data_IF_445896739237
#
_entry.id   IF_445896739237
#
_cell.length_a   1.000
_cell.length_b   1.000
_cell.length_c   1.000
_cell.angle_alpha   90.00
_cell.angle_beta   90.00
_cell.angle_gamma   90.00
#
_symmetry.space_group_name_H-M   'P 1'
#
loop_
_entity.id
_entity.type
_entity.pdbx_description
1 polymer ?
#
# COMPACT_ATOMS: atom_id res chain seq x y z
N UNK A 1 -29.82 -38.78 -30.29
CA UNK A 1 -28.83 -40.34 -30.95
C UNK A 1 -27.88 -39.06 -31.86
N UNK A 2 -27.12 -38.95 -31.41
CA UNK A 2 -25.61 -38.70 -32.20
C UNK A 2 -25.29 -37.29 -31.36
N UNK A 3 -24.06 -36.88 -31.39
CA UNK A 3 -22.40 -37.91 -31.13
C UNK A 3 -21.71 -36.70 -31.15
N UNK A 4 -21.10 -36.56 -29.41
CA UNK A 4 -20.19 -35.75 -29.84
C UNK A 4 -18.78 -36.15 -30.61
N UNK A 5 -17.83 -34.73 -30.82
CA UNK A 5 -16.38 -35.14 -30.59
C UNK A 5 -15.49 -33.76 -30.68
N UNK A 6 -14.36 -33.55 -30.18
CA UNK A 6 -13.94 -32.58 -29.38
C UNK A 6 -12.87 -31.59 -30.14
N UNK A 7 -12.64 -30.55 -29.97
CA UNK A 7 -11.34 -29.40 -30.15
C UNK A 7 -9.91 -29.98 -29.60
N UNK A 8 -9.69 -29.62 -30.04
CA UNK A 8 -7.93 -30.05 -29.83
C UNK A 8 -6.65 -28.96 -29.36
N UNK A 9 -6.29 -29.47 -28.36
CA UNK A 9 -4.93 -28.62 -28.05
C UNK A 9 -3.93 -28.45 -28.30
N UNK A 10 -3.64 -27.76 -29.17
CA UNK A 10 -2.12 -27.23 -29.37
C UNK A 10 -0.85 -26.64 -28.98
N UNK A 11 0.10 -27.39 -28.00
CA UNK A 11 1.05 -26.83 -27.75
C UNK A 11 2.05 -26.49 -28.50
N UNK A 12 2.84 -25.48 -28.59
CA UNK A 12 3.77 -24.75 -29.52
C UNK A 12 5.33 -25.05 -28.68
N UNK A 13 6.00 -25.61 -28.99
CA UNK A 13 7.40 -25.69 -28.70
C UNK A 13 8.58 -24.57 -28.48
N UNK A 14 8.75 -24.56 -27.26
CA UNK A 14 10.70 -23.73 -27.25
C UNK A 14 11.49 -23.92 -28.99
N UNK A 15 12.25 -22.99 -29.27
CA UNK A 15 13.24 -22.88 -30.15
C UNK A 15 14.44 -22.30 -29.44
N UNK A 16 15.26 -22.49 -28.39
CA UNK A 16 16.62 -22.29 -28.51
C UNK A 16 17.74 -22.00 -29.36
N UNK A 17 18.41 -20.95 -30.09
CA UNK A 17 19.26 -20.87 -30.82
C UNK A 17 20.46 -20.74 -30.00
N UNK A 18 21.33 -21.47 -29.49
CA UNK A 18 23.04 -21.59 -29.13
C UNK A 18 23.42 -21.27 -30.56
N UNK A 19 24.41 -20.61 -30.86
CA UNK A 19 25.51 -20.30 -31.38
C UNK A 19 26.92 -20.06 -31.00
N UNK A 20 28.17 -21.39 -31.00
CA UNK A 20 29.25 -21.06 -30.55
C UNK A 20 30.28 -20.81 -31.35
N UNK A 21 31.84 -20.15 -31.05
CA UNK A 21 32.95 -20.05 -32.33
C UNK A 21 33.63 -19.74 -31.17
N UNK A 22 34.22 -21.04 -30.88
CA UNK A 22 36.22 -21.20 -31.21
C UNK A 22 37.23 -20.32 -30.94
N UNK A 23 37.99 -20.66 -30.32
CA UNK A 23 39.01 -20.66 -30.21
C UNK A 23 40.30 -21.27 -28.95
N UNK A 24 40.59 -22.05 -28.77
CA UNK A 24 41.79 -22.75 -28.49
C UNK A 24 43.19 -22.12 -28.02
N UNK A 25 43.70 -23.20 -26.76
CA UNK A 25 44.84 -22.86 -26.67
C UNK A 25 45.50 -23.87 -25.80
N UNK A 26 46.66 -24.79 -26.52
CA UNK A 26 46.88 -26.22 -25.88
C UNK A 26 48.16 -25.78 -24.62
N UNK A 27 48.57 -27.02 -23.62
CA UNK A 27 49.67 -27.16 -23.50
C UNK A 27 49.66 -28.11 -21.91
N UNK A 28 50.25 -29.39 -22.23
CA UNK A 28 49.89 -30.24 -21.24
C UNK A 28 51.22 -30.35 -20.12
N UNK A 29 51.13 -30.95 -19.44
CA UNK A 29 52.61 -31.73 -19.10
C UNK A 29 52.62 -31.83 -16.89
N UNK A 30 51.60 -32.90 -16.62
CA UNK A 30 52.72 -33.67 -15.28
C UNK A 30 53.49 -32.92 -14.53
N UNK A 31 53.15 -33.56 -13.47
CA UNK A 31 53.60 -34.27 -12.17
C UNK A 31 53.41 -33.16 -10.54
N UNK A 32 53.13 -34.10 -9.52
CA UNK A 32 52.97 -33.69 -7.89
C UNK A 32 53.74 -32.92 -7.76
N UNK A 33 53.42 -31.88 -6.94
CA UNK A 33 54.54 -31.00 -5.93
C UNK A 33 53.19 -30.53 -4.78
N UNK A 34 52.80 -30.99 -4.03
CA UNK A 34 52.42 -30.29 -2.51
C UNK A 34 52.44 -28.74 -2.19
N UNK A 35 52.37 -27.94 -1.80
CA UNK A 35 52.44 -26.53 -1.11
C UNK A 35 50.55 -26.18 -0.66
N UNK A 36 50.35 -26.60 0.50
CA UNK A 36 49.40 -25.70 1.57
C UNK A 36 49.57 -24.30 1.00
N UNK A 37 48.67 -23.55 0.45
CA UNK A 37 47.98 -22.21 0.30
C UNK A 37 46.87 -22.27 0.72
N UNK A 38 46.52 -22.16 1.67
CA UNK A 38 44.89 -22.16 2.33
C UNK A 38 44.42 -21.00 2.03
N UNK A 39 43.68 -20.87 0.97
CA UNK A 39 42.79 -19.52 0.47
C UNK A 39 42.04 -19.12 1.53
N UNK A 40 42.54 -18.38 1.97
CA UNK A 40 41.70 -17.57 3.04
C UNK A 40 40.45 -17.02 2.39
N UNK A 41 39.29 -17.44 2.38
CA UNK A 41 37.95 -16.77 1.74
C UNK A 41 38.26 -15.67 2.95
N UNK A 42 38.76 -14.26 1.93
CA UNK A 42 38.22 -12.77 2.94
C UNK A 42 36.89 -12.67 2.46
N UNK A 43 36.19 -12.87 3.38
CA UNK A 43 34.74 -12.57 3.97
C UNK A 43 34.52 -11.07 4.01
N UNK A 44 34.68 -10.43 2.69
CA UNK A 44 34.29 -9.02 2.82
C UNK A 44 33.03 -8.78 3.53
N UNK A 45 33.10 -8.84 5.00
CA UNK A 45 31.82 -7.85 5.79
C UNK A 45 31.40 -6.91 5.34
N UNK A 46 30.87 -6.91 4.38
CA UNK A 46 30.44 -5.64 3.96
C UNK A 46 29.91 -5.00 5.32
N UNK A 47 29.94 -3.48 5.25
CA UNK A 47 29.23 -2.64 6.69
C UNK A 47 27.64 -2.59 6.43
N UNK A 48 27.10 -2.49 7.67
CA UNK A 48 26.02 -2.69 7.76
C UNK A 48 25.55 -1.28 6.70
N UNK A 49 24.34 -1.64 5.44
CA UNK A 49 24.29 0.02 4.89
C UNK A 49 23.34 0.40 6.02
N UNK A 50 22.92 1.93 5.90
CA UNK A 50 22.89 2.96 6.79
C UNK A 50 21.00 2.67 6.68
N UNK A 51 21.08 2.44 7.46
CA UNK A 51 18.97 1.95 7.70
C UNK A 51 18.35 3.49 7.42
N UNK A 52 17.35 3.58 6.68
CA UNK A 52 16.71 4.66 6.38
C UNK A 52 15.97 5.41 7.67
N UNK A 53 15.75 6.42 7.53
CA UNK A 53 15.15 7.43 8.47
C UNK A 53 14.16 8.10 7.87
N UNK A 54 13.04 8.10 8.94
CA UNK A 54 11.73 8.92 8.50
C UNK A 54 12.18 10.41 8.41
N UNK A 55 11.20 10.72 7.03
CA UNK A 55 11.31 12.69 6.90
C UNK A 55 11.03 13.28 8.20
N UNK A 56 11.77 14.77 8.32
CA UNK A 56 10.97 15.52 9.32
C UNK A 56 9.62 15.87 8.68
N UNK A 57 9.11 16.03 10.29
CA UNK A 57 7.33 16.34 9.58
C UNK A 57 7.49 17.55 10.43
N UNK A 58 6.38 18.42 9.28
CA UNK A 58 6.17 19.76 9.47
C UNK A 58 4.74 19.93 10.33
N UNK A 59 3.84 19.19 10.85
CA UNK A 59 2.79 18.90 11.39
C UNK A 59 2.18 18.08 11.76
N UNK A 60 1.55 17.54 12.58
CA UNK A 60 0.76 16.50 12.93
C UNK A 60 -0.83 16.80 12.53
N UNK A 61 -1.60 15.72 12.45
CA UNK A 61 -3.13 16.06 11.87
C UNK A 61 -3.68 15.23 12.65
N UNK A 62 -4.77 15.51 13.58
CA UNK A 62 -5.42 14.45 14.34
C UNK A 62 -7.08 14.26 13.66
N UNK A 63 -7.33 13.03 13.65
CA UNK A 63 -8.52 12.90 12.22
C UNK A 63 -9.15 11.66 13.60
N UNK A 64 -9.96 12.26 13.86
CA UNK A 64 -11.08 11.39 13.92
C UNK A 64 -12.43 11.01 13.11
N UNK A 65 -12.39 9.47 12.82
CA UNK A 65 -13.22 9.11 11.51
C UNK A 65 -14.26 8.78 13.06
N UNK A 66 -15.94 9.26 12.64
CA UNK A 66 -17.18 9.30 12.87
C UNK A 66 -18.14 8.85 11.47
N UNK A 67 -19.53 7.69 11.50
CA UNK A 67 -20.05 7.53 10.56
C UNK A 67 -19.96 8.88 9.24
N UNK A 68 -19.43 8.57 8.58
CA UNK A 68 -19.55 9.58 7.03
C UNK A 68 -19.13 11.07 7.51
N UNK A 69 -17.79 10.92 8.73
CA UNK A 69 -17.29 12.69 8.67
C UNK A 69 -15.80 12.34 9.39
N UNK A 70 -15.38 13.40 8.91
CA UNK A 70 -13.95 13.66 9.74
C UNK A 70 -13.64 14.70 10.07
N UNK A 71 -13.43 14.79 11.55
CA UNK A 71 -12.88 15.55 12.30
C UNK A 71 -11.39 15.54 12.84
N UNK A 72 -11.60 17.05 12.12
CA UNK A 72 -9.56 17.06 11.33
C UNK A 72 -9.38 18.40 12.64
N UNK A 73 -8.06 18.30 13.50
CA UNK A 73 -7.84 19.07 13.77
C UNK A 73 -5.80 19.12 13.64
N UNK A 74 -5.49 20.71 13.55
CA UNK A 74 -5.88 21.70 13.67
C UNK A 74 -7.12 21.99 12.02
N UNK A 75 -8.09 22.61 12.45
CA UNK A 75 -9.00 23.03 11.25
C UNK A 75 -8.37 23.10 10.11
N UNK A 76 -8.61 22.17 9.46
CA UNK A 76 -8.49 21.97 7.88
C UNK A 76 -8.36 23.24 7.04
N UNK A 77 -8.94 24.43 7.63
CA UNK A 77 -9.17 26.10 7.28
C UNK A 77 -8.25 26.77 7.35
N UNK A 78 -7.45 26.51 8.27
CA UNK A 78 -6.77 27.56 9.36
C UNK A 78 -5.46 27.39 7.85
N UNK A 79 -5.23 26.76 7.63
CA UNK A 79 -3.86 26.78 6.17
C UNK A 79 -3.25 25.92 7.10
N UNK A 80 -3.25 24.19 6.53
CA UNK A 80 -2.34 23.38 6.47
C UNK A 80 -0.83 23.84 5.89
N UNK A 81 0.03 23.34 6.55
CA UNK A 81 1.48 23.46 5.69
C UNK A 81 1.87 22.39 4.88
N UNK A 82 2.35 22.42 3.45
CA UNK A 82 2.80 21.69 2.53
C UNK A 82 4.31 20.93 3.25
N UNK A 83 4.18 19.96 3.14
CA UNK A 83 5.13 18.86 3.57
C UNK A 83 5.18 17.47 4.35
N UNK A 84 5.80 16.65 4.72
CA UNK A 84 5.43 15.28 5.53
C UNK A 84 4.83 15.36 7.06
N UNK A 85 3.50 15.40 6.67
CA UNK A 85 2.09 15.09 8.15
C UNK A 85 2.33 13.92 8.71
N UNK A 86 2.58 14.44 9.93
CA UNK A 86 2.03 12.70 10.81
C UNK A 86 0.28 12.96 10.79
N UNK A 87 -0.24 11.53 10.69
CA UNK A 87 -1.90 11.73 11.03
C UNK A 87 -1.57 10.68 12.20
N UNK A 88 -2.44 11.59 13.17
CA UNK A 88 -2.95 10.25 14.06
C UNK A 88 -4.90 10.32 13.94
N UNK A 89 -5.08 8.56 13.32
CA UNK A 89 -6.36 8.26 12.84
C UNK A 89 -6.66 7.38 13.77
N UNK A 90 -8.27 8.03 14.48
CA UNK A 90 -9.14 7.40 15.57
C UNK A 90 -10.01 6.78 14.86
N UNK A 91 -10.43 6.02 14.95
CA UNK A 91 -11.90 5.42 14.01
C UNK A 91 -13.05 5.32 15.61
N UNK A 92 -13.55 6.21 15.53
CA UNK A 92 -14.28 6.68 16.86
C UNK A 92 -15.87 6.01 17.01
N UNK A 93 -16.38 5.77 14.95
CA UNK A 93 -17.34 5.26 14.81
C UNK A 93 -17.51 3.93 15.36
N UNK A 94 -18.29 2.97 14.03
CA UNK A 94 -18.55 1.69 14.43
C UNK A 94 -18.66 1.48 13.03
N UNK A 95 -18.44 1.50 12.03
CA UNK A 95 -17.79 1.60 10.35
C UNK A 95 -16.36 1.50 10.26
N UNK A 96 -16.11 0.67 9.74
CA UNK A 96 -14.80 1.02 9.29
C UNK A 96 -14.69 2.01 8.69
N UNK A 97 -13.16 2.56 8.16
CA UNK A 97 -13.36 4.03 7.81
C UNK A 97 -11.87 3.56 7.44
N UNK A 98 -11.66 4.87 6.48
CA UNK A 98 -9.98 5.31 5.68
C UNK A 98 -10.10 6.41 5.17
N UNK A 99 -8.87 7.16 5.15
CA UNK A 99 -8.56 8.50 5.09
C UNK A 99 -7.25 8.42 3.93
N UNK A 100 -7.79 8.35 2.94
CA UNK A 100 -7.33 8.54 1.26
C UNK A 100 -7.22 9.71 1.51
N UNK A 101 -5.52 10.58 1.26
CA UNK A 101 -5.38 11.68 0.34
C UNK A 101 -5.14 12.15 -1.63
N UNK A 102 -5.68 13.10 -1.87
CA UNK A 102 -5.07 13.12 -3.60
C UNK A 102 -5.16 14.63 -3.52
N UNK A 103 -3.99 15.11 -4.32
CA UNK A 103 -4.19 16.23 -5.14
C UNK A 103 -4.61 15.83 -6.01
N UNK A 104 -5.30 17.21 -6.69
CA UNK A 104 -5.58 17.08 -7.77
C UNK A 104 -4.42 17.41 -9.21
N UNK A 105 -4.66 17.08 -9.88
CA UNK A 105 -3.57 17.13 -11.30
C UNK A 105 -3.76 18.44 -11.53
N UNK A 106 -2.67 19.23 -12.41
CA UNK A 106 -2.41 20.71 -13.11
C UNK A 106 -3.72 20.49 -14.25
N UNK A 107 -4.37 21.40 -13.91
CA UNK A 107 -5.20 21.77 -15.34
C UNK A 107 -6.93 20.89 -15.46
N UNK A 108 -6.91 20.27 -14.18
CA UNK A 108 -8.43 19.16 -14.16
C UNK A 108 -9.11 20.20 -14.04
N UNK A 109 -10.47 20.48 -14.91
CA UNK A 109 -11.86 20.86 -14.20
C UNK A 109 -12.08 20.39 -12.71
N UNK A 110 -12.71 21.01 -12.19
CA UNK A 110 -13.34 20.53 -10.79
C UNK A 110 -14.76 20.32 -11.24
N UNK A 111 -15.79 20.58 -12.08
CA UNK A 111 -16.72 19.80 -12.78
C UNK A 111 -16.29 18.85 -13.68
N UNK A 112 -15.57 17.86 -13.81
CA UNK A 112 -15.70 16.84 -14.81
C UNK A 112 -15.22 16.24 -13.52
N UNK A 113 -14.24 16.30 -12.78
CA UNK A 113 -13.48 15.51 -12.15
C UNK A 113 -15.12 15.12 -10.69
N UNK A 114 -15.72 16.12 -10.48
CA UNK A 114 -16.99 15.92 -9.24
C UNK A 114 -17.84 15.36 -9.98
N UNK A 115 -18.03 15.54 -11.36
CA UNK A 115 -18.93 14.83 -12.63
C UNK A 115 -18.81 12.93 -12.38
N UNK A 116 -17.07 12.83 -12.82
CA UNK A 116 -16.73 11.59 -12.65
C UNK A 116 -16.52 10.87 -11.40
N UNK A 117 -16.38 11.35 -10.27
CA UNK A 117 -16.71 10.83 -9.03
C UNK A 117 -18.64 10.78 -8.45
N UNK A 118 -18.65 11.17 -9.04
CA UNK A 118 -20.39 11.02 -8.76
C UNK A 118 -20.85 10.12 -9.02
N UNK A 119 -21.84 9.27 -7.98
CA UNK A 119 -22.21 7.88 -7.66
C UNK A 119 -21.44 6.68 -8.04
N UNK A 120 -20.02 7.25 -8.24
CA UNK A 120 -18.85 6.12 -8.32
C UNK A 120 -18.76 5.65 -6.85
N UNK A 121 -19.21 4.63 -5.93
CA UNK A 121 -18.35 3.96 -5.19
C UNK A 121 -17.28 3.32 -5.09
N UNK A 122 -16.74 3.07 -6.15
CA UNK A 122 -15.38 2.87 -6.51
C UNK A 122 -14.55 3.45 -6.64
N UNK A 123 -14.84 4.91 -6.53
CA UNK A 123 -13.73 5.90 -7.11
C UNK A 123 -13.31 6.04 -8.36
N UNK A 124 -13.41 4.81 -9.46
CA UNK A 124 -12.75 4.78 -10.35
C UNK A 124 -12.19 5.61 -11.22
N UNK A 125 -13.78 6.46 -11.71
CA UNK A 125 -14.04 7.83 -12.62
C UNK A 125 -13.33 8.72 -12.29
N UNK A 126 -12.70 8.86 -10.87
CA UNK A 126 -12.07 10.18 -10.34
C UNK A 126 -10.54 9.68 -10.50
N UNK A 127 -9.90 8.70 -10.43
CA UNK A 127 -8.18 8.34 -10.00
C UNK A 127 -7.72 9.22 -11.52
N UNK A 128 -8.11 9.53 -12.95
CA UNK A 128 -7.34 10.07 -14.21
C UNK A 128 -7.33 11.18 -13.49
N UNK A 129 -7.64 12.18 -12.83
CA UNK A 129 -7.91 13.41 -12.50
C UNK A 129 -6.92 13.91 -10.81
N UNK A 130 -6.36 12.63 -10.40
CA UNK A 130 -5.78 12.95 -8.90
C UNK A 130 -4.60 11.99 -9.00
N UNK A 131 -3.43 12.54 -8.29
CA UNK A 131 -2.80 11.52 -7.58
C UNK A 131 -2.74 11.51 -6.47
N UNK A 132 -2.83 9.96 -5.97
CA UNK A 132 -3.48 10.09 -4.47
C UNK A 132 -2.01 9.55 -3.90
N UNK A 133 -1.79 10.36 -2.91
CA UNK A 133 -0.46 10.52 -2.11
C UNK A 133 -0.79 9.93 -0.55
N UNK A 134 -1.35 8.77 -0.45
CA UNK A 134 -1.34 7.67 0.67
C UNK A 134 -2.24 8.22 1.66
N UNK A 135 -1.96 8.07 2.95
CA UNK A 135 -3.12 8.32 4.30
C UNK A 135 -3.40 6.99 4.69
N UNK A 136 -4.41 6.30 5.15
CA UNK A 136 -4.47 5.40 6.39
C UNK A 136 -5.52 4.85 5.92
N UNK A 137 -5.43 3.41 5.49
CA UNK A 137 -5.80 2.89 5.04
C UNK A 137 -7.28 1.96 6.12
N UNK A 138 -8.02 0.86 5.43
CA UNK A 138 -9.10 0.55 6.09
C UNK A 138 -8.67 0.54 8.01
N UNK A 139 -9.43 0.49 9.28
CA UNK A 139 -9.52 0.67 10.45
C UNK A 139 -10.69 0.31 11.06
N UNK A 140 -10.46 -0.32 11.68
CA UNK A 140 -11.58 -1.10 12.80
C UNK A 140 -12.24 -0.25 14.02
N UNK A 141 -13.64 -0.24 14.38
CA UNK A 141 -14.33 0.52 15.10
C UNK A 141 -13.75 0.58 16.84
N UNK A 142 -13.22 1.77 16.99
CA UNK A 142 -11.99 1.97 18.37
C UNK A 142 -11.21 1.67 18.33
N UNK A 143 -10.07 1.43 16.78
CA UNK A 143 -8.80 0.86 16.48
C UNK A 143 -8.20 2.76 16.02
N UNK A 144 -6.76 2.63 16.61
CA UNK A 144 -6.29 4.17 16.10
C UNK A 144 -4.92 3.45 15.55
N UNK A 145 -4.67 4.61 14.70
CA UNK A 145 -3.05 4.47 13.74
C UNK A 145 -2.44 5.73 13.56
N UNK A 146 -0.86 5.36 13.32
CA UNK A 146 -0.27 6.68 13.02
C UNK A 146 0.40 6.45 10.77
N UNK A 147 -0.04 7.28 10.47
CA UNK A 147 1.23 7.18 9.68
C UNK A 147 1.43 8.52 9.23
N UNK A 148 2.35 9.19 8.39
CA UNK A 148 3.24 10.35 7.13
C UNK A 148 2.43 10.05 5.73
N UNK A 149 2.11 10.95 5.76
CA UNK A 149 2.21 11.85 3.85
C UNK A 149 2.58 12.57 3.72
N UNK A 150 3.04 12.78 2.91
CA UNK A 150 3.55 14.17 2.14
C UNK A 150 2.43 15.02 1.60
N UNK A 151 1.60 16.61 1.99
CA UNK A 151 1.03 17.09 1.09
C UNK A 151 1.58 18.27 0.77
N UNK A 152 1.16 17.98 -0.44
CA UNK A 152 1.22 19.13 -1.54
C UNK A 152 0.88 19.82 -0.98
N UNK A 153 1.68 21.16 -1.82
CA UNK A 153 0.61 22.76 -1.72
C UNK A 153 -0.36 22.87 -2.54
N UNK A 154 -1.47 23.62 -2.44
CA UNK A 154 -2.54 23.42 -2.44
C UNK A 154 -3.98 22.53 -2.25
N UNK A 155 -5.43 22.47 -3.14
CA UNK A 155 -6.22 21.40 -2.64
C UNK A 155 -6.02 19.91 -2.80
N UNK A 156 -5.90 19.49 -1.54
CA UNK A 156 -5.80 18.21 -1.30
C UNK A 156 -7.32 17.47 -0.82
N UNK A 157 -7.67 17.00 -1.40
CA UNK A 157 -9.17 15.90 -0.93
C UNK A 157 -9.02 14.74 -0.44
N UNK A 158 -9.45 14.51 0.99
CA UNK A 158 -9.72 13.56 1.92
C UNK A 158 -10.88 13.01 1.81
N UNK A 159 -10.57 11.42 1.53
CA UNK A 159 -11.67 11.12 1.26
C UNK A 159 -11.76 9.34 1.65
N UNK A 160 -13.29 9.24 2.02
CA UNK A 160 -13.18 7.60 2.74
C UNK A 160 -13.59 6.93 1.74
N UNK A 161 -13.60 5.39 0.67
CA UNK A 161 -14.10 4.82 -0.06
C UNK A 161 -14.80 3.23 0.49
N UNK A 162 -14.26 3.16 2.02
CA UNK A 162 -14.85 2.43 2.58
C UNK A 162 -16.81 2.37 2.22
N UNK A 163 -16.96 1.11 1.60
CA UNK A 163 -18.69 0.99 1.53
C UNK A 163 -19.45 0.57 2.77
N UNK A 164 -20.40 1.05 2.81
CA UNK A 164 -21.33 0.95 3.92
C UNK A 164 -22.12 -0.45 3.45
N UNK A 165 -22.56 -1.40 4.72
CA UNK A 165 -23.28 -2.64 4.19
C UNK A 165 -24.63 -2.76 2.89
N UNK A 166 -24.08 -2.04 2.19
CA UNK A 166 -25.65 -1.34 0.79
C UNK A 166 -24.08 -1.55 -0.40
N UNK A 167 -22.90 -1.31 -0.17
CA UNK A 167 -21.97 -0.94 -1.27
C UNK A 167 -21.93 0.66 -1.59
N UNK A 168 -22.60 1.46 -0.80
CA UNK A 168 -22.48 2.63 -0.44
C UNK A 168 -20.75 3.18 -0.28
N UNK A 169 -19.97 4.06 -1.08
CA UNK A 169 -18.85 4.95 -0.31
C UNK A 169 -19.16 5.38 0.52
N UNK A 170 -18.48 5.41 1.49
CA UNK A 170 -18.98 6.43 2.39
C UNK A 170 -18.52 8.10 1.75
N UNK A 171 -17.82 8.43 1.11
CA UNK A 171 -17.83 9.72 0.59
C UNK A 171 -18.71 10.06 0.18
N UNK A 172 -19.69 9.31 -0.70
CA UNK A 172 -21.37 9.20 -1.05
C UNK A 172 -22.01 9.93 -0.36
N UNK A 173 -21.64 9.20 1.05
CA UNK A 173 -22.82 9.51 2.06
C UNK A 173 -22.37 10.37 2.30
N UNK A 174 -21.60 11.51 2.23
CA UNK A 174 -20.23 12.50 2.69
C UNK A 174 -19.16 12.79 2.98
N UNK A 175 -18.36 11.53 3.77
CA UNK A 175 -17.15 11.53 4.49
C UNK A 175 -16.32 12.05 3.50
N UNK A 176 -15.96 13.00 2.49
CA UNK A 176 -15.16 13.70 1.96
C UNK A 176 -14.66 15.59 2.53
N UNK A 177 -13.41 15.65 2.58
CA UNK A 177 -13.49 17.13 2.79
C UNK A 177 -12.40 17.59 1.83
N UNK A 178 -12.03 18.83 1.48
CA UNK A 178 -11.09 19.36 1.04
C UNK A 178 -10.36 20.43 2.00
N UNK A 179 -8.76 19.66 2.21
CA UNK A 179 -7.51 20.82 3.09
C UNK A 179 -7.33 21.58 1.93
N UNK A 180 -7.32 23.08 2.70
CA UNK A 180 -6.51 24.08 1.79
C UNK A 180 -4.94 24.02 2.78
N UNK A 181 -4.33 23.61 1.85
CA UNK A 181 -2.83 23.26 1.89
C UNK A 181 -1.59 24.57 1.47
N UNK A 182 -1.30 25.13 2.27
CA UNK A 182 -0.19 26.57 1.99
C UNK A 182 1.19 26.13 1.58
N UNK A 183 1.41 27.00 0.65
CA UNK A 183 2.87 26.77 0.03
C UNK A 183 4.19 27.31 1.36
N UNK A 184 4.87 26.18 1.95
CA UNK A 184 5.94 25.64 2.49
C UNK A 184 6.45 27.54 3.10
N UNK A 185 6.14 28.51 3.59
CA UNK A 185 7.06 29.19 4.48
C UNK A 185 7.17 28.88 5.95
N UNK A 186 7.62 27.61 6.27
CA UNK A 186 7.58 27.57 8.02
C UNK A 186 8.72 27.06 8.51
N UNK A 187 9.25 27.79 9.37
CA UNK A 187 10.43 27.15 10.01
C UNK A 187 9.40 25.78 10.88
N UNK A 188 10.25 25.11 11.36
CA UNK A 188 9.74 23.76 11.62
C UNK A 188 9.07 24.16 13.09
N UNK A 189 7.80 24.17 13.33
CA UNK A 189 6.70 24.04 14.73
C UNK A 189 7.32 23.04 15.47
N UNK A 190 7.88 23.19 16.73
CA UNK A 190 8.73 22.12 17.79
C UNK A 190 7.82 21.39 18.12
N UNK A 191 6.30 21.52 18.24
CA UNK A 191 5.63 20.60 18.23
C UNK A 191 4.95 19.54 16.76
N UNK A 192 5.63 20.05 15.80
CA UNK A 192 5.32 19.21 14.67
C UNK A 192 6.33 17.70 14.83
N UNK A 193 7.64 18.20 15.36
CA UNK A 193 8.53 17.15 15.08
C UNK A 193 9.18 16.19 15.87
N UNK A 194 7.98 15.35 16.48
CA UNK A 194 7.40 14.08 16.61
C UNK A 194 8.27 12.73 16.03
N UNK A 195 9.08 12.12 15.94
CA UNK A 195 9.17 11.33 14.85
C UNK A 195 10.31 11.70 14.05
N UNK A 196 11.38 12.46 13.84
CA UNK A 196 11.89 13.00 12.94
C UNK A 196 13.19 12.02 13.09
N UNK A 197 13.70 11.35 12.19
CA UNK A 197 14.42 10.48 12.26
C UNK A 197 14.14 9.53 13.19
N UNK A 198 13.15 8.57 13.33
CA UNK A 198 13.21 7.16 13.64
C UNK A 198 13.42 6.66 12.70
N UNK A 199 14.00 5.49 12.84
CA UNK A 199 14.61 4.15 11.87
C UNK A 199 13.42 3.50 11.08
N UNK A 200 13.84 3.53 9.81
CA UNK A 200 12.61 2.57 9.07
C UNK A 200 13.67 1.44 9.21
N UNK A 201 12.59 0.46 9.66
CA UNK A 201 12.28 -1.03 9.84
C UNK A 201 12.52 -2.12 8.49
N UNK A 202 11.53 -1.22 7.35
CA UNK A 202 11.63 -2.23 6.24
C UNK A 202 10.46 -1.61 5.53
N UNK A 203 10.38 -2.14 4.22
CA UNK A 203 9.36 -1.69 3.35
C UNK A 203 8.35 -2.69 2.82
N UNK A 204 6.86 -1.98 2.33
CA UNK A 204 6.39 -2.55 2.01
C UNK A 204 6.37 -2.57 0.19
N UNK A 205 6.84 -3.53 -0.24
CA UNK A 205 6.70 -2.85 -2.18
C UNK A 205 5.52 -3.18 -2.65
N UNK A 206 4.62 -2.30 -3.11
CA UNK A 206 3.38 -2.79 -3.96
C UNK A 206 3.70 -2.53 -5.29
N UNK A 207 4.18 -3.66 -6.30
CA UNK A 207 4.53 -3.90 -7.67
C UNK A 207 3.93 -4.68 -8.30
N UNK A 208 4.53 -5.00 -9.48
CA UNK A 208 3.56 -5.50 -10.78
C UNK A 208 3.12 -7.34 -10.11
N UNK A 209 4.30 -7.79 -9.51
CA UNK A 209 4.47 -9.09 -9.66
C UNK A 209 3.25 -9.38 -7.93
N UNK A 210 3.16 -8.39 -7.58
CA UNK A 210 2.46 -8.62 -6.39
C UNK A 210 3.00 -8.02 -4.85
N UNK A 211 2.17 -8.18 -3.89
CA UNK A 211 2.76 -7.69 -2.59
C UNK A 211 4.37 -7.75 -1.91
N UNK A 212 5.58 -7.33 -1.67
CA UNK A 212 6.05 -7.97 -0.83
C UNK A 212 6.42 -7.46 0.54
N UNK A 213 5.67 -7.84 1.69
CA UNK A 213 5.97 -7.99 2.94
C UNK A 213 6.94 -8.03 3.73
N UNK A 214 7.80 -6.95 4.67
CA UNK A 214 8.39 -7.28 4.97
C UNK A 214 8.67 -8.80 6.41
N UNK A 215 9.72 -9.16 6.41
CA UNK A 215 9.93 -10.06 7.60
C UNK A 215 11.28 -10.12 8.19
N UNK A 216 11.03 -9.86 9.60
CA UNK A 216 10.04 -9.81 10.44
C UNK A 216 9.45 -8.65 10.16
N UNK A 217 8.27 -8.24 11.14
CA UNK A 217 7.38 -7.48 11.20
C UNK A 217 7.53 -7.13 12.76
N UNK A 218 8.34 -6.11 13.12
CA UNK A 218 8.23 -5.80 14.57
C UNK A 218 7.89 -4.28 14.95
N UNK A 219 7.88 -4.09 16.17
CA UNK A 219 6.56 -2.88 16.30
C UNK A 219 7.68 -1.50 15.92
N UNK A 220 7.14 -0.63 14.86
CA UNK A 220 7.74 0.80 14.56
C UNK A 220 7.67 0.78 13.11
N UNK A 221 8.43 1.86 12.62
CA UNK A 221 8.09 2.59 11.33
C UNK A 221 8.24 1.83 10.21
N UNK A 222 7.53 1.59 9.14
CA UNK A 222 7.52 0.91 7.50
C UNK A 222 7.77 1.80 6.88
N UNK A 223 7.98 1.95 5.90
CA UNK A 223 7.96 2.78 4.52
C UNK A 223 6.54 2.10 3.36
N UNK A 224 5.87 2.55 3.09
CA UNK A 224 5.05 1.71 1.67
C UNK A 224 5.79 2.24 0.35
N UNK A 225 6.17 1.66 -0.50
CA UNK A 225 6.49 1.98 -2.04
C UNK A 225 5.84 1.63 -2.95
N UNK A 226 5.05 2.12 -3.76
CA UNK A 226 4.56 1.70 -5.11
C UNK A 226 5.33 1.91 -6.14
N UNK A 227 5.84 0.49 -6.39
CA UNK A 227 6.81 0.58 -7.75
C UNK A 227 6.40 0.07 -8.71
N UNK A 228 5.25 -0.41 -8.48
CA UNK A 228 4.08 -0.65 -9.86
C UNK A 228 3.99 0.90 -10.80
N UNK A 229 2.96 1.14 -12.06
CA UNK A 229 2.51 1.57 -12.87
C UNK A 229 1.37 2.15 -12.55
N UNK A 230 0.82 1.09 -11.61
CA UNK A 230 -1.05 0.94 -11.32
C UNK A 230 -0.60 2.05 -10.11
N UNK A 231 -2.05 2.39 -9.73
CA UNK A 231 -2.12 2.84 -8.50
C UNK A 231 -2.24 1.49 -7.60
N UNK A 232 -1.86 1.78 -6.29
CA UNK A 232 -2.18 0.32 -5.55
C UNK A 232 -2.28 0.94 -3.89
N UNK A 233 -3.32 0.53 -3.29
CA UNK A 233 -3.53 0.45 -1.29
C UNK A 233 -2.57 -0.59 -0.37
N UNK A 234 -2.46 -0.50 0.39
CA UNK A 234 -2.10 -1.30 1.34
C UNK A 234 -3.05 -1.59 2.27
N UNK A 235 -4.07 -2.17 2.11
CA UNK A 235 -4.85 -2.48 3.67
C UNK A 235 -4.53 -3.73 4.49
N UNK A 236 -4.52 -3.83 5.53
CA UNK A 236 -3.65 -4.91 6.45
C UNK A 236 -5.17 -5.36 7.31
N UNK A 237 -5.33 -6.72 7.23
CA UNK A 237 -6.76 -7.72 7.81
C UNK A 237 -6.41 -8.34 8.66
N UNK A 238 -6.19 -8.42 10.27
CA UNK A 238 -5.92 -9.73 10.98
C UNK A 238 -7.08 -10.77 10.50
N UNK A 239 -6.27 -12.07 10.57
CA UNK A 239 -7.31 -13.03 10.30
C UNK A 239 -7.67 -13.41 11.92
N UNK A 240 -8.75 -14.03 12.05
CA UNK A 240 -9.35 -14.84 12.93
C UNK A 240 -8.97 -16.07 12.81
N UNK A 241 -8.49 -16.48 12.08
CA UNK A 241 -8.06 -17.97 12.10
C UNK A 241 -6.80 -18.24 10.40
N UNK A 242 -5.71 -18.70 11.00
CA UNK A 242 -5.40 -19.30 9.52
C UNK A 242 -5.93 -19.37 8.37
N UNK A 243 -5.61 -19.19 7.35
CA UNK A 243 -6.06 -19.68 5.77
C UNK A 243 -5.21 -19.81 4.90
N UNK A 244 -5.40 -20.94 3.91
CA UNK A 244 -4.28 -21.34 2.70
C UNK A 244 -5.13 -20.42 1.70
N UNK A 245 -4.00 -20.34 0.22
CA UNK A 245 -4.41 -19.36 -0.50
C UNK A 245 -5.86 -19.75 -1.09
N UNK A 246 -6.32 -20.92 -1.32
CA UNK A 246 -7.56 -21.11 -1.43
C UNK A 246 -8.70 -20.54 -1.04
N UNK A 247 -9.02 -20.78 0.43
CA UNK A 247 -9.48 -19.81 1.13
C UNK A 247 -9.50 -18.16 1.35
N UNK A 248 -8.14 -17.67 1.51
CA UNK A 248 -7.53 -16.31 0.73
C UNK A 248 -8.51 -15.88 -0.36
N UNK A 249 -8.30 -16.48 -1.11
CA UNK A 249 -8.94 -16.56 -3.05
C UNK A 249 -10.80 -16.45 -2.67
N UNK A 250 -11.10 -17.51 -1.73
CA UNK A 250 -12.52 -17.05 -1.51
C UNK A 250 -13.01 -15.64 -0.61
N UNK A 251 -12.09 -15.22 0.43
CA UNK A 251 -12.03 -14.42 1.38
C UNK A 251 -11.97 -12.92 0.46
N UNK A 252 -11.35 -13.27 -0.26
CA UNK A 252 -11.48 -11.82 -1.48
C UNK A 252 -12.17 -11.71 -2.57
N UNK A 253 -12.77 -12.67 -2.67
CA UNK A 253 -14.25 -12.83 -3.52
C UNK A 253 -15.10 -11.81 -2.97
N UNK A 254 -15.84 -12.58 -1.29
CA UNK A 254 -16.62 -11.99 -0.17
C UNK A 254 -16.65 -10.74 -0.65
N UNK A 255 -15.13 -10.07 0.21
CA UNK A 255 -14.65 -8.62 0.13
C UNK A 255 -15.48 -8.02 -1.35
N UNK A 256 -14.41 -7.74 -1.85
CA UNK A 256 -15.01 -7.40 -3.23
C UNK A 256 -16.48 -6.83 -3.79
N UNK A 257 -17.37 -8.63 -3.64
CA UNK A 257 -18.78 -8.56 -3.31
C UNK A 257 -19.62 -7.78 -2.04
N UNK A 258 -19.24 -7.21 -0.98
CA UNK A 258 -19.39 -6.69 -0.21
C UNK A 258 -20.44 -7.48 1.02
N UNK A 259 -19.60 -8.95 0.59
CA UNK A 259 -19.86 -10.25 1.37
C UNK A 259 -19.28 -10.47 2.77
N UNK A 260 -19.99 -10.63 4.23
CA UNK A 260 -19.10 -10.71 4.68
C UNK A 260 -18.44 -12.52 5.14
N UNK A 261 -17.01 -12.53 5.02
CA UNK A 261 -16.56 -13.59 4.98
C UNK A 261 -16.96 -14.62 5.88
N UNK A 262 -16.39 -15.83 6.22
CA UNK A 262 -16.72 -16.67 7.10
C UNK A 262 -15.43 -16.49 8.13
N UNK A 263 -14.60 -16.34 7.70
CA UNK A 263 -13.04 -15.82 8.91
C UNK A 263 -13.50 -14.53 8.90
N UNK A 264 -13.20 -14.71 10.57
CA UNK A 264 -13.70 -13.37 11.00
C UNK A 264 -12.39 -12.44 10.41
N UNK A 265 -12.71 -11.03 10.54
CA UNK A 265 -11.48 -10.28 9.91
C UNK A 265 -11.56 -8.40 10.82
N UNK A 266 -10.12 -8.26 11.75
CA UNK A 266 -10.31 -7.01 11.86
C UNK A 266 -9.13 -6.07 11.12
N UNK A 267 -10.14 -4.84 10.78
CA UNK A 267 -9.22 -4.10 9.92
C UNK A 267 -8.03 -2.78 10.96
N UNK A 268 -6.58 -3.50 10.81
CA UNK A 268 -6.46 -2.84 11.61
C UNK A 268 -5.19 -1.86 10.98
N UNK A 269 -5.82 -1.29 9.90
CA UNK A 269 -5.15 -0.35 8.90
C UNK A 269 -4.35 -0.54 7.76
N UNK A 270 -3.07 0.44 7.52
CA UNK A 270 -2.50 0.50 6.67
C UNK A 270 -1.98 1.59 5.38
N UNK A 271 -2.04 1.59 4.61
CA UNK A 271 -1.66 2.61 3.72
C UNK A 271 -2.09 2.46 2.54
N UNK A 272 -3.35 4.18 2.50
CA UNK A 272 -4.16 4.35 1.49
C UNK A 272 -3.66 4.48 0.58
N UNK A 273 -4.52 4.93 -0.63
CA UNK A 273 -4.08 4.85 -2.32
C UNK A 273 -2.90 5.67 -2.69
N UNK A 274 -1.79 4.99 -3.20
CA UNK A 274 -0.58 5.92 -3.27
C UNK A 274 -0.36 5.42 -5.09
N UNK A 275 -0.38 6.75 -5.72
CA UNK A 275 0.00 6.57 -7.28
C UNK A 275 1.29 6.26 -7.35
N UNK A 276 1.58 5.93 -8.43
CA UNK A 276 3.16 5.86 -8.75
C UNK A 276 4.25 6.69 -8.81
N UNK A 277 5.35 6.68 -7.75
CA UNK A 277 6.15 7.66 -7.66
C UNK A 277 5.88 8.38 -6.53
N UNK A 278 4.80 8.10 -5.41
CA UNK A 278 4.38 8.69 -4.40
C UNK A 278 4.74 7.07 -3.44
N UNK A 279 5.04 8.02 -2.50
CA UNK A 279 5.30 6.87 -0.72
C UNK A 279 4.96 7.65 0.55
N UNK A 280 4.33 6.60 1.25
CA UNK A 280 4.36 7.51 2.66
C UNK A 280 4.92 6.38 3.66
N UNK A 281 4.42 6.13 4.81
CA UNK A 281 5.30 5.60 5.84
C UNK A 281 4.19 5.53 6.93
N UNK A 282 4.05 4.15 7.90
CA UNK A 282 3.09 3.66 8.65
C UNK A 282 3.88 3.32 9.51
N UNK A 283 3.21 3.31 11.27
CA UNK A 283 3.83 2.84 12.25
C UNK A 283 2.85 1.52 12.33
N UNK A 284 3.37 0.44 12.46
CA UNK A 284 2.54 -1.13 12.69
C UNK A 284 3.29 -1.02 14.31
N UNK A 285 2.00 -2.18 14.91
CA UNK A 285 2.23 -2.14 16.31
C UNK A 285 1.32 -3.88 16.01
N UNK A 286 1.57 -4.81 15.54
CA UNK A 286 0.75 -5.80 15.45
C UNK A 286 0.94 -6.94 16.23
N UNK A 287 -0.29 -7.44 16.78
CA UNK A 287 -0.16 -8.85 17.97
C UNK A 287 0.51 -9.92 16.80
N UNK A 288 0.88 -11.08 17.63
CA UNK A 288 1.30 -12.25 17.16
C UNK A 288 -0.02 -12.84 16.37
N UNK A 289 -0.16 -12.87 14.87
CA UNK A 289 -1.12 -13.73 14.67
C UNK A 289 -1.07 -13.78 13.01
N UNK A 290 -1.95 -14.07 11.99
CA UNK A 290 -2.24 -13.97 10.70
C UNK A 290 -2.61 -13.28 9.51
N UNK A 291 -2.14 -12.35 8.95
CA UNK A 291 -2.61 -11.05 8.36
C UNK A 291 -2.92 -11.67 6.52
N UNK A 292 -3.49 -10.54 6.43
CA UNK A 292 -3.97 -10.56 4.86
C UNK A 292 -3.75 -8.83 4.41
N UNK A 293 -2.67 -8.98 3.86
CA UNK A 293 -2.49 -7.60 2.85
C UNK A 293 -3.20 -7.42 1.56
N UNK A 294 -4.19 -6.59 1.13
CA UNK A 294 -5.48 -6.49 0.26
C UNK A 294 -5.18 -4.80 -0.34
N UNK A 295 -5.01 -5.01 -1.44
CA UNK A 295 -5.79 -3.60 -2.32
C UNK A 295 -7.27 -3.97 -3.15
N UNK A 296 -7.93 -2.73 -2.09
CA UNK A 296 -9.69 -2.99 -2.28
C UNK A 296 -9.57 -1.67 -3.59
N UNK A 297 -8.12 -0.90 -4.21
CA UNK A 297 -8.58 -0.05 -5.46
C UNK A 297 -8.98 -0.34 -6.50
N UNK A 298 -9.61 0.40 -7.67
CA UNK A 298 -9.42 -0.13 -9.09
C UNK A 298 -8.35 0.68 -9.70
N UNK A 299 -8.83 0.28 -11.34
CA UNK A 299 -8.08 1.19 -12.19
C UNK A 299 -8.89 2.09 -12.42
N UNK A 300 -8.08 3.16 -12.67
CA UNK A 300 -8.60 4.25 -13.99
C UNK A 300 -9.95 4.12 -14.78
N UNK A 301 -11.47 4.09 -14.36
CA UNK A 301 -12.52 3.99 -15.23
C UNK A 301 -12.87 2.80 -15.35
N UNK A 302 -12.29 1.18 -14.41
CA UNK A 302 -12.74 0.53 -14.22
C UNK A 302 -13.08 -0.43 -12.46
N UNK A 303 -14.14 -0.11 -12.44
CA UNK A 303 -14.76 -0.15 -11.08
C UNK A 303 -14.29 -1.59 -10.63
N UNK A 304 -13.22 -2.40 -11.02
CA UNK A 304 -13.13 -3.72 -10.90
C UNK A 304 -12.13 -3.94 -9.54
N UNK A 305 -11.85 -3.67 -8.54
CA UNK A 305 -10.46 -3.51 -7.66
C UNK A 305 -9.66 -4.77 -7.76
N UNK A 306 -8.18 -4.25 -7.46
CA UNK A 306 -7.10 -4.92 -7.47
C UNK A 306 -6.95 -6.07 -6.82
N UNK A 307 -7.20 -6.53 -5.79
CA UNK A 307 -6.96 -7.84 -4.88
C UNK A 307 -8.25 -9.25 -6.14
N UNK A 308 -8.71 -8.87 -6.56
CA UNK A 308 -8.97 -9.71 -7.90
C UNK A 308 -8.28 -10.28 -9.01
N UNK A 309 -7.79 -9.28 -9.11
CA UNK A 309 -6.58 -9.81 -10.08
C UNK A 309 -5.06 -9.82 -9.33
N UNK A 310 -5.26 -10.62 -7.81
CA UNK A 310 -3.84 -10.92 -7.17
C UNK A 310 -3.38 -9.82 -6.07
N UNK A 311 -3.56 -8.65 -6.33
CA UNK A 311 -2.80 -7.90 -5.64
C UNK A 311 -3.52 -8.44 -3.80
N UNK A 312 -2.92 -9.10 -3.18
CA UNK A 312 -2.87 -9.49 -2.25
C UNK A 312 -1.65 -10.84 -1.32
N UNK A 313 -1.47 -10.58 -0.24
CA UNK A 313 -0.56 -11.53 0.57
C UNK A 313 -0.55 -11.54 1.81
N UNK A 314 -0.67 -13.04 2.39
CA UNK A 314 -0.66 -13.32 3.40
C UNK A 314 0.39 -13.58 4.07
N UNK A 315 0.25 -12.87 5.16
CA UNK A 315 1.46 -13.08 6.12
C UNK A 315 1.51 -13.19 7.65
N UNK A 316 2.23 -13.31 8.64
CA UNK A 316 2.25 -14.25 10.08
C UNK A 316 3.19 -13.15 10.79
N UNK A 317 3.08 -12.52 11.95
CA UNK A 317 3.61 -11.74 12.79
C UNK A 317 3.99 -12.84 14.03
N UNK A 318 4.99 -12.64 14.67
CA UNK A 318 5.40 -13.84 15.32
C UNK A 318 6.17 -15.31 15.42
N UNK A 319 6.71 -15.64 16.01
CA UNK A 319 7.62 -17.12 15.89
C UNK A 319 6.53 -18.32 15.80
N UNK A 320 6.78 -18.40 13.99
CA UNK A 320 5.85 -19.71 13.23
C UNK A 320 6.24 -20.68 14.06
#
# INVERSE_FOLDING_TARGET
MRSGAPVRIRGLAAVYIALAAFAIGCGGGGTAGGSDTSDEDAATTSAPQPRERLPETVQTLGIDATEYAFEIDPDELEGLEAGWTRLEFDNVGQEPHQVMFARIKDGVDMAELAAAGANDSSGAGAIEFVDMIGGVSYIGPGQQTTALVDLTEGPVLAMCYVPDRNGVAHALLGMSTTLTVAGGSASPDPAGADGAGEEVLGTFELAEDGYQVPDPLDAGWYKVENTDTALHELSLLELGATVDEAEAGLLVEDLAANRTPEVELEAVGGMGAISPGFEGYLHLDLEDGDYLAVDFMPDPGEPRPHMLDGYWALFSTGDA
#
